data_IF_397215734354
#
_entry.id   IF_397215734354
#
_cell.length_a   1.000
_cell.length_b   1.000
_cell.length_c   1.000
_cell.angle_alpha   90.00
_cell.angle_beta   90.00
_cell.angle_gamma   90.00
#
_symmetry.space_group_name_H-M   'P 1'
#
loop_
_entity.id
_entity.type
_entity.pdbx_description
1 polymer ?
#
# COMPACT_ATOMS: atom_id res chain seq x y z
N UNK A 1 20.66 11.22 9.20
CA UNK A 1 19.61 10.61 8.52
C UNK A 1 19.06 11.06 7.51
N UNK A 2 19.08 10.63 6.57
CA UNK A 2 17.78 11.11 5.01
C UNK A 2 16.94 10.69 5.38
N UNK A 3 16.52 11.96 5.71
CA UNK A 3 14.89 12.61 5.60
C UNK A 3 14.07 11.76 4.17
N UNK A 4 13.68 10.32 4.46
CA UNK A 4 13.17 9.92 3.41
C UNK A 4 11.87 10.76 2.38
N UNK A 5 12.44 11.45 1.46
CA UNK A 5 11.72 12.36 0.77
C UNK A 5 9.95 11.80 0.89
N UNK A 6 9.06 13.09 1.24
CA UNK A 6 7.41 12.52 0.82
C UNK A 6 7.06 12.16 0.01
N UNK A 7 6.60 11.33 -0.42
CA UNK A 7 6.21 11.10 -1.88
C UNK A 7 5.12 11.83 -2.53
N UNK A 8 4.38 12.39 -2.00
CA UNK A 8 3.29 13.51 -2.55
C UNK A 8 3.97 14.84 -3.05
N UNK A 9 4.99 15.19 -2.36
CA UNK A 9 5.94 16.56 -2.27
C UNK A 9 6.84 15.69 -3.66
N UNK A 10 7.74 15.08 -3.79
CA UNK A 10 8.40 14.17 -4.51
C UNK A 10 7.56 14.99 -5.92
N UNK A 11 6.30 14.12 -6.57
CA UNK A 11 5.50 14.15 -7.37
C UNK A 11 4.75 15.60 -7.69
N UNK A 12 4.78 16.75 -6.55
CA UNK A 12 3.94 17.33 -6.49
C UNK A 12 2.27 17.63 -6.67
N UNK A 13 2.43 16.39 -5.53
CA UNK A 13 1.00 16.25 -5.25
C UNK A 13 -0.04 16.66 -4.14
N UNK A 14 -0.83 17.08 -3.87
CA UNK A 14 -1.36 17.20 -2.11
C UNK A 14 -1.38 15.73 -1.78
N UNK A 15 -0.94 16.22 -0.25
CA UNK A 15 -1.03 15.04 0.63
C UNK A 15 -2.50 14.47 1.13
N UNK A 16 -2.83 13.64 -0.01
CA UNK A 16 -4.25 13.24 0.38
C UNK A 16 -4.04 11.74 0.43
N UNK A 17 -5.18 10.61 0.84
CA UNK A 17 -5.36 9.32 0.61
C UNK A 17 -6.31 9.13 -0.71
N UNK A 18 -6.91 9.57 -0.70
CA UNK A 18 -7.92 9.42 -1.88
C UNK A 18 -7.67 10.28 -3.80
N UNK A 19 -6.31 10.12 -3.68
CA UNK A 19 -5.27 10.19 -5.00
C UNK A 19 -5.72 9.50 -5.64
N UNK A 20 -6.03 9.83 -7.26
CA UNK A 20 -6.36 9.16 -8.77
C UNK A 20 -5.16 8.14 -9.04
N UNK A 21 -5.15 7.58 -9.38
CA UNK A 21 -3.89 6.97 -10.26
C UNK A 21 -3.39 7.90 -11.42
N UNK A 22 -4.41 7.92 -12.22
CA UNK A 22 -4.46 9.35 -13.62
C UNK A 22 -3.61 10.14 -12.80
N UNK A 23 -3.85 10.80 -12.05
CA UNK A 23 -3.61 11.96 -11.39
C UNK A 23 -1.51 11.73 -11.09
N UNK A 24 -1.37 10.46 -10.14
CA UNK A 24 -0.16 10.14 -10.27
C UNK A 24 0.80 9.82 -11.02
N UNK A 25 0.06 9.41 -12.11
CA UNK A 25 0.76 9.09 -13.54
C UNK A 25 1.11 10.41 -14.05
N UNK A 26 0.15 10.91 -14.45
CA UNK A 26 0.05 12.66 -14.70
C UNK A 26 1.40 13.54 -14.23
N UNK A 27 1.27 13.08 -12.55
CA UNK A 27 1.88 13.85 -12.59
C UNK A 27 3.83 13.42 -11.99
N UNK A 28 3.68 11.91 -12.49
CA UNK A 28 5.12 11.39 -12.61
C UNK A 28 5.34 11.62 -13.80
N UNK A 29 4.93 12.05 -15.43
CA UNK A 29 5.43 12.13 -16.80
C UNK A 29 5.70 13.18 -16.47
N UNK A 30 5.15 14.45 -16.07
CA UNK A 30 5.75 15.85 -15.62
C UNK A 30 7.00 16.16 -15.45
N UNK A 31 6.69 15.21 -13.91
CA UNK A 31 8.40 15.55 -13.22
C UNK A 31 9.74 14.20 -13.78
N UNK A 32 9.23 13.49 -14.50
CA UNK A 32 10.25 12.49 -15.50
C UNK A 32 10.67 13.44 -16.41
N UNK A 33 9.72 14.40 -17.18
CA UNK A 33 10.32 14.92 -18.71
C UNK A 33 11.37 16.18 -17.88
N UNK A 34 11.02 17.09 -17.06
CA UNK A 34 11.86 18.06 -16.37
C UNK A 34 13.18 16.98 -15.61
N UNK A 35 13.25 15.63 -15.22
CA UNK A 35 13.97 14.95 -15.08
C UNK A 35 15.32 14.53 -16.01
N UNK A 36 14.95 15.36 -17.66
CA UNK A 36 15.79 14.36 -18.17
C UNK A 36 17.15 15.41 -18.43
N UNK A 37 18.50 14.37 -18.65
CA UNK A 37 19.73 15.25 -18.84
C UNK A 37 19.93 16.42 -19.57
N UNK A 38 19.13 16.42 -20.63
CA UNK A 38 18.93 17.80 -21.36
C UNK A 38 18.75 18.59 -20.57
N UNK A 39 17.89 18.81 -20.22
CA UNK A 39 17.27 19.43 -18.71
C UNK A 39 18.34 19.94 -17.55
N UNK A 40 18.34 18.89 -17.06
CA UNK A 40 19.64 19.46 -16.34
C UNK A 40 21.16 19.60 -16.39
N UNK A 41 21.18 20.34 -17.55
CA UNK A 41 22.76 20.61 -17.99
C UNK A 41 23.45 19.61 -18.22
N UNK A 42 23.10 17.88 -18.47
CA UNK A 42 24.17 17.15 -18.67
C UNK A 42 24.60 16.30 -17.48
N UNK A 43 24.56 16.96 -16.60
CA UNK A 43 24.39 15.85 -15.11
C UNK A 43 23.44 14.91 -15.10
N UNK A 44 24.34 13.31 -15.74
CA UNK A 44 23.77 12.36 -15.91
C UNK A 44 23.34 11.19 -14.53
N UNK A 45 23.96 11.76 -13.31
CA UNK A 45 23.67 11.17 -11.83
C UNK A 45 22.88 12.05 -11.27
N UNK A 46 22.96 12.91 -11.34
CA UNK A 46 21.97 13.59 -10.45
C UNK A 46 20.22 13.14 -11.47
N UNK A 47 20.41 13.26 -12.31
CA UNK A 47 19.63 12.75 -13.54
C UNK A 47 18.84 11.83 -13.03
N UNK A 48 19.62 10.47 -13.14
CA UNK A 48 19.28 9.32 -12.69
C UNK A 48 18.84 8.94 -10.99
N UNK A 49 19.41 9.86 -10.32
CA UNK A 49 19.05 9.79 -9.10
C UNK A 49 17.72 10.43 -8.95
N UNK A 50 17.22 11.35 -9.25
CA UNK A 50 15.77 12.04 -9.48
C UNK A 50 14.88 11.41 -10.24
N UNK A 51 15.14 10.48 -11.26
CA UNK A 51 14.26 9.65 -11.79
C UNK A 51 14.31 8.51 -10.57
N UNK A 52 15.26 8.22 -9.73
CA UNK A 52 14.89 6.92 -9.26
C UNK A 52 14.17 7.34 -7.92
N UNK A 53 14.03 8.74 -7.61
CA UNK A 53 12.86 9.20 -5.95
C UNK A 53 11.68 9.07 -7.35
N UNK A 54 11.50 10.04 -8.30
CA UNK A 54 10.09 9.95 -8.77
C UNK A 54 9.42 8.06 -8.89
N UNK A 55 10.29 7.55 -9.62
CA UNK A 55 10.23 6.08 -9.50
C UNK A 55 9.49 5.50 -8.07
N UNK A 56 10.05 5.79 -7.28
CA UNK A 56 9.75 5.48 -5.67
C UNK A 56 8.64 6.03 -5.41
N UNK A 57 8.48 7.53 -5.72
CA UNK A 57 6.98 8.15 -5.05
C UNK A 57 6.02 7.42 -6.02
N UNK A 58 5.58 7.10 -7.42
CA UNK A 58 4.83 6.69 -7.69
C UNK A 58 4.40 5.31 -7.73
N UNK A 59 5.53 4.40 -7.17
CA UNK A 59 5.15 3.30 -6.69
C UNK A 59 4.44 3.16 -5.31
N UNK A 60 5.18 4.22 -4.55
CA UNK A 60 4.45 4.58 -3.47
C UNK A 60 2.76 5.03 -3.44
N UNK A 61 2.84 5.85 -4.39
CA UNK A 61 1.38 6.63 -4.22
C UNK A 61 0.19 5.79 -5.24
N UNK A 62 0.76 4.76 -6.01
CA UNK A 62 -0.01 3.95 -6.71
C UNK A 62 -0.53 2.85 -5.69
N UNK A 63 0.37 1.90 -4.62
CA UNK A 63 -0.01 1.65 -3.73
C UNK A 63 -0.95 1.58 -2.67
N UNK A 64 -1.85 1.58 -2.17
CA UNK A 64 -2.96 2.06 -1.42
C UNK A 64 -2.52 1.76 0.09
N UNK A 65 -1.81 0.47 0.19
CA UNK A 65 -1.05 0.39 1.55
C UNK A 65 -0.15 1.26 2.09
N UNK A 66 0.66 0.94 0.84
CA UNK A 66 2.47 2.30 1.16
C UNK A 66 1.42 3.83 1.34
N UNK A 67 0.28 4.16 0.48
CA UNK A 67 0.47 5.30 0.14
C UNK A 67 -0.54 6.15 1.89
N UNK A 68 -1.06 4.88 2.33
CA UNK A 68 -1.73 5.14 4.12
C UNK A 68 -0.72 5.19 4.64
N UNK A 69 0.51 4.44 4.78
CA UNK A 69 1.42 4.51 5.20
C UNK A 69 2.82 5.52 5.50
N UNK A 70 3.12 6.40 3.88
CA UNK A 70 3.30 7.54 3.76
C UNK A 70 2.68 8.41 4.02
N UNK A 71 0.94 9.03 4.39
CA UNK A 71 0.10 9.94 4.68
C UNK A 71 0.59 9.68 6.14
N UNK A 72 0.34 8.64 7.08
CA UNK A 72 0.11 8.25 8.56
C UNK A 72 1.18 9.30 9.02
N UNK A 73 2.52 8.76 8.64
CA UNK A 73 3.79 9.09 8.62
C UNK A 73 3.48 10.83 8.56
N UNK A 74 2.93 11.22 7.59
CA UNK A 74 3.37 12.85 7.29
C UNK A 74 2.39 13.58 8.14
N UNK A 75 1.60 12.72 8.45
CA UNK A 75 0.47 13.38 9.51
C UNK A 75 1.08 13.22 10.78
N UNK A 76 1.84 12.57 11.38
CA UNK A 76 2.41 12.30 12.54
C UNK A 76 1.67 11.07 13.64
N UNK A 77 1.13 10.13 12.70
CA UNK A 77 0.62 8.96 13.35
C UNK A 77 1.41 8.42 13.51
N UNK A 78 1.63 6.99 14.71
CA UNK A 78 2.18 5.56 15.08
C UNK A 78 3.04 5.25 13.92
N UNK A 79 4.63 4.97 14.29
CA UNK A 79 5.03 3.78 13.37
C UNK A 79 4.64 2.43 14.04
N UNK A 80 4.41 1.85 12.44
CA UNK A 80 4.22 0.19 12.44
C UNK A 80 5.21 -0.55 13.99
N UNK A 81 5.96 -0.02 14.11
CA UNK A 81 7.39 -0.64 15.04
C UNK A 81 6.37 0.08 16.16
N UNK A 82 6.18 0.87 17.06
CA UNK A 82 5.70 1.82 17.99
C UNK A 82 4.27 1.22 18.27
N UNK A 83 3.54 0.71 17.21
CA UNK A 83 2.10 -0.03 17.45
C UNK A 83 1.92 -1.27 16.53
N UNK A 84 1.46 -2.18 17.61
CA UNK A 84 1.33 -3.84 16.72
C UNK A 84 -0.19 -3.25 16.80
N UNK A 85 -0.80 -2.86 17.55
CA UNK A 85 -2.82 -3.73 17.87
C UNK A 85 -3.55 -3.94 16.78
N UNK A 86 -4.24 -4.33 16.88
CA UNK A 86 -5.37 -5.60 15.80
C UNK A 86 -6.69 -5.19 16.75
N UNK A 87 -7.74 -4.78 15.82
CA UNK A 87 -8.62 -5.30 16.30
C UNK A 87 -9.04 -6.32 17.05
N UNK A 88 -10.08 -6.40 18.00
CA UNK A 88 -10.53 -7.38 19.20
C UNK A 88 -11.17 -8.73 17.87
N UNK A 89 -10.64 -9.50 18.25
CA UNK A 89 -10.80 -10.81 17.86
C UNK A 89 -10.35 -11.17 16.35
N UNK A 90 -9.89 -10.05 16.03
CA UNK A 90 -8.77 -10.47 14.20
C UNK A 90 -8.05 -11.43 14.07
N UNK A 91 -7.22 -11.72 14.72
CA UNK A 91 -5.69 -12.43 15.44
C UNK A 91 -6.52 -14.25 15.01
N UNK A 92 -7.81 -14.12 15.86
CA UNK A 92 -8.28 -15.87 16.00
C UNK A 92 -8.90 -16.18 14.61
N UNK A 93 -9.76 -14.85 13.95
CA UNK A 93 -10.16 -15.18 12.56
C UNK A 93 -9.42 -15.14 11.43
N UNK A 94 -8.38 -14.49 11.48
CA UNK A 94 -7.18 -14.75 10.77
C UNK A 94 -6.69 -15.85 10.28
N UNK A 95 -6.35 -16.71 11.82
CA UNK A 95 -6.10 -17.59 11.93
C UNK A 95 -6.69 -19.23 11.26
N UNK A 96 -8.04 -18.76 11.41
CA UNK A 96 -8.76 -19.95 10.88
C UNK A 96 -9.16 -19.73 9.22
N UNK A 97 -9.13 -18.36 8.91
CA UNK A 97 -9.24 -18.00 7.40
C UNK A 97 -7.51 -18.83 6.51
N UNK A 98 -6.62 -18.65 7.40
CA UNK A 98 -5.09 -19.07 7.04
C UNK A 98 -5.79 -20.56 6.87
N UNK A 99 -6.22 -21.51 8.09
CA UNK A 99 -6.07 -22.65 7.48
C UNK A 99 -7.18 -23.07 6.61
N UNK A 100 -7.81 -23.04 6.53
CA UNK A 100 -9.10 -22.59 4.92
C UNK A 100 -8.60 -22.25 3.51
N UNK A 101 -8.12 -21.61 3.56
CA UNK A 101 -6.93 -21.45 2.53
C UNK A 101 -6.11 -22.19 1.92
N UNK A 102 -5.24 -22.62 3.11
CA UNK A 102 -3.80 -23.47 3.12
C UNK A 102 -5.07 -24.46 2.43
N UNK A 103 -6.10 -25.56 3.27
CA UNK A 103 -6.62 -26.34 2.79
C UNK A 103 -6.94 -26.45 1.38
N UNK A 104 -7.71 -25.04 1.01
CA UNK A 104 -7.82 -25.12 -0.72
C UNK A 104 -6.66 -25.20 -1.49
N UNK A 105 -5.77 -24.63 -1.16
CA UNK A 105 -4.80 -24.71 -1.61
C UNK A 105 -3.97 -25.61 -2.14
N UNK A 106 -3.40 -26.68 -0.61
CA UNK A 106 -3.23 -27.83 -0.81
C UNK A 106 -3.90 -29.45 -1.71
N UNK A 107 -5.78 -29.42 -1.21
CA UNK A 107 -6.34 -30.18 -2.59
C UNK A 107 -6.64 -28.99 -3.80
N UNK A 108 -6.24 -28.35 -3.90
CA UNK A 108 -5.96 -27.73 -5.34
C UNK A 108 -7.54 -27.04 -6.05
N UNK A 109 -8.39 -26.86 -4.83
CA UNK A 109 -9.82 -27.01 -5.43
C UNK A 109 -10.19 -25.22 -5.99
N UNK A 110 -9.99 -25.38 -7.33
CA UNK A 110 -10.10 -24.07 -7.77
C UNK A 110 -11.48 -22.95 -7.39
N UNK A 111 -12.34 -23.76 -7.15
CA UNK A 111 -13.37 -22.86 -6.72
C UNK A 111 -13.78 -22.47 -5.41
N UNK A 112 -12.85 -23.14 -4.29
CA UNK A 112 -12.69 -22.58 -2.89
C UNK A 112 -11.76 -21.48 -2.88
N UNK A 113 -10.44 -21.87 -3.63
CA UNK A 113 -9.47 -20.55 -4.06
C UNK A 113 -10.14 -19.34 -4.88
N UNK A 114 -10.70 -19.32 -5.65
CA UNK A 114 -11.67 -18.16 -6.08
C UNK A 114 -12.51 -17.64 -5.17
N UNK A 115 -13.20 -18.08 -4.49
CA UNK A 115 -14.20 -17.68 -3.52
C UNK A 115 -13.24 -16.79 -2.19
N UNK A 116 -11.86 -17.72 -1.76
CA UNK A 116 -11.17 -17.02 -0.83
C UNK A 116 -10.40 -15.67 -1.58
N UNK A 117 -10.40 -15.72 -2.68
CA UNK A 117 -9.45 -14.88 -3.63
C UNK A 117 -10.70 -13.29 -3.45
N UNK A 118 -11.78 -13.89 -3.91
CA UNK A 118 -13.03 -12.45 -3.75
C UNK A 118 -12.90 -12.11 -2.37
N UNK A 119 -13.02 -12.62 -1.14
CA UNK A 119 -13.46 -12.25 -0.01
C UNK A 119 -11.98 -11.47 0.40
N UNK A 120 -10.85 -11.87 0.11
CA UNK A 120 -9.54 -10.79 0.90
C UNK A 120 -9.77 -9.45 -0.35
N UNK A 121 -10.59 -9.90 -1.63
CA UNK A 121 -10.05 -8.24 -2.52
C UNK A 121 -11.62 -7.33 -1.66
N UNK A 122 -12.50 -7.87 -1.47
CA UNK A 122 -13.53 -7.16 -0.71
C UNK A 122 -13.24 -6.96 0.67
N UNK A 123 -12.05 -7.65 1.25
CA UNK A 123 -11.65 -7.51 2.50
C UNK A 123 -10.84 -6.18 2.45
N UNK A 124 -9.95 -6.09 1.27
CA UNK A 124 -9.15 -5.09 0.91
C UNK A 124 -10.15 -3.71 0.90
N UNK A 125 -10.72 -3.68 0.07
CA UNK A 125 -11.72 -2.74 -0.64
C UNK A 125 -12.27 -2.33 1.00
N UNK A 126 -12.75 -2.96 1.66
CA UNK A 126 -13.21 -2.78 2.93
C UNK A 126 -12.17 -1.23 3.80
N UNK A 127 -10.89 -2.00 3.89
CA UNK A 127 -9.63 -1.43 5.05
C UNK A 127 -9.72 -0.33 3.60
N UNK A 128 -9.63 0.03 2.58
CA UNK A 128 -9.46 1.53 1.72
C UNK A 128 -10.73 2.52 2.15
N UNK A 129 -11.67 2.14 2.13
CA UNK A 129 -12.74 2.49 2.72
C UNK A 129 -12.70 3.04 3.91
N UNK A 130 -12.17 2.29 4.56
CA UNK A 130 -12.42 2.61 6.55
C UNK A 130 -11.18 3.44 6.88
N UNK A 131 -9.95 3.43 5.93
CA UNK A 131 -8.68 4.07 5.75
C UNK A 131 -8.84 5.57 5.38
N UNK A 132 -9.49 5.72 3.96
CA UNK A 132 -10.25 6.89 3.61
C UNK A 132 -10.70 7.77 4.33
N UNK A 133 -11.91 7.28 5.07
CA UNK A 133 -12.73 7.90 5.75
C UNK A 133 -12.15 8.53 7.05
N UNK A 134 -11.28 7.42 8.04
CA UNK A 134 -10.79 7.84 9.17
C UNK A 134 -9.21 9.20 8.70
N UNK A 135 -8.86 9.28 7.38
CA UNK A 135 -7.33 10.48 7.25
C UNK A 135 -8.52 11.39 6.67
N UNK A 136 -10.09 11.58 6.38
CA UNK A 136 -11.06 12.57 5.91
C UNK A 136 -11.46 13.11 7.43
N UNK A 137 -11.76 12.32 8.07
CA UNK A 137 -11.98 13.04 9.20
C UNK A 137 -10.94 13.31 10.37
N UNK A 138 -10.25 12.91 10.40
CA UNK A 138 -8.85 13.35 11.16
C UNK A 138 -9.03 13.34 12.39
N UNK A 139 -7.66 14.09 12.69
CA UNK A 139 -7.37 14.03 14.63
C UNK A 139 -6.92 12.78 15.09
N UNK A 140 -5.62 12.89 16.07
CA UNK A 140 -5.01 12.23 16.62
C UNK A 140 -5.72 10.62 16.96
N UNK A 141 -6.75 10.77 17.20
CA UNK A 141 -7.49 8.99 17.88
C UNK A 141 -7.61 8.58 15.98
N UNK A 142 -8.13 9.36 15.17
CA UNK A 142 -8.27 8.76 13.98
C UNK A 142 -6.68 7.84 13.38
N UNK A 143 -5.60 8.91 13.29
CA UNK A 143 -4.43 8.79 13.13
C UNK A 143 -4.10 7.33 14.06
N UNK A 144 -4.60 6.63 15.37
CA UNK A 144 -3.91 5.43 16.06
C UNK A 144 -4.72 4.64 15.35
N UNK A 145 -5.98 4.84 15.33
CA UNK A 145 -7.10 3.90 14.55
C UNK A 145 -6.69 3.42 12.56
N UNK A 146 -6.33 4.56 12.41
CA UNK A 146 -5.13 4.00 10.46
C UNK A 146 -4.51 3.18 10.89
N UNK A 147 -3.65 3.31 12.14
CA UNK A 147 -2.54 2.38 12.08
C UNK A 147 -3.11 0.90 12.77
N UNK A 148 -4.39 1.08 13.21
CA UNK A 148 -5.11 -0.32 13.54
C UNK A 148 -5.23 -1.04 12.38
N UNK A 149 -5.68 -0.29 11.86
CA UNK A 149 -6.28 -1.04 10.70
C UNK A 149 -5.38 -1.24 9.32
N UNK A 150 -4.09 -0.23 9.31
CA UNK A 150 -3.33 -0.79 8.65
C UNK A 150 -2.66 -1.97 8.94
N UNK A 151 -2.50 -2.22 10.37
CA UNK A 151 -1.54 -3.61 10.91
C UNK A 151 -2.73 -4.85 10.45
N UNK A 152 -4.21 -4.44 10.58
CA UNK A 152 -4.96 -5.74 9.78
C UNK A 152 -5.20 -5.78 8.77
N UNK A 153 -4.75 -5.01 7.72
CA UNK A 153 -4.87 -4.60 6.19
C UNK A 153 -3.66 -5.48 5.85
N UNK A 154 -2.56 -5.61 6.50
CA UNK A 154 -1.08 -6.49 5.96
C UNK A 154 -1.65 -7.63 6.08
N UNK A 155 -2.58 -8.23 7.26
CA UNK A 155 -2.75 -9.91 7.16
C UNK A 155 -3.34 -10.02 6.06
N UNK A 156 -4.32 -9.54 5.65
CA UNK A 156 -5.32 -9.50 3.98
C UNK A 156 -4.23 -10.00 2.72
N UNK A 157 -3.65 -8.85 3.01
CA UNK A 157 -2.27 -8.78 1.76
C UNK A 157 -1.49 -9.72 1.65
N UNK A 158 -1.29 -10.36 2.80
CA UNK A 158 -0.27 -11.85 3.04
C UNK A 158 -0.95 -13.14 2.35
N UNK A 159 -2.52 -12.91 2.69
CA UNK A 159 -3.40 -13.92 2.33
C UNK A 159 -3.69 -13.82 0.66
N UNK A 160 -3.74 -12.64 0.09
CA UNK A 160 -3.72 -12.89 -1.24
C UNK A 160 -2.55 -13.46 -1.94
N UNK A 161 -1.39 -12.54 -1.52
CA UNK A 161 0.31 -12.80 -1.76
C UNK A 161 0.04 -14.84 -1.74
N UNK A 162 0.17 -15.05 -0.60
CA UNK A 162 0.06 -16.26 -0.49
C UNK A 162 -0.85 -17.47 -1.66
N UNK A 163 -1.76 -17.28 -1.90
CA UNK A 163 -3.14 -17.25 -2.80
C UNK A 163 -2.33 -17.01 -4.51
N UNK A 164 -1.48 -16.04 -4.27
CA UNK A 164 -1.03 -16.06 -5.93
C UNK A 164 -0.19 -16.74 -6.35
N UNK A 165 0.57 -16.93 -5.16
CA UNK A 165 2.11 -18.28 -5.15
C UNK A 165 1.69 -19.05 -5.65
N UNK A 166 0.34 -19.50 -4.65
CA UNK A 166 0.39 -20.94 -4.74
C UNK A 166 -0.13 -21.42 -6.26
N UNK A 167 -0.87 -20.73 -7.08
CA UNK A 167 -1.37 -20.37 -7.89
C UNK A 167 -0.37 -20.47 -9.42
N UNK A 168 0.75 -20.19 -9.18
CA UNK A 168 1.80 -20.20 -10.01
C UNK A 168 3.02 -21.49 -9.82
N UNK A 169 2.90 -22.19 -9.25
CA UNK A 169 3.67 -23.47 -8.48
C UNK A 169 2.43 -24.24 -9.90
N UNK A 170 1.59 -23.98 -10.55
CA UNK A 170 0.23 -25.30 -11.07
C UNK A 170 0.85 -25.27 -12.40
N UNK A 171 1.27 -24.25 -13.10
CA UNK A 171 1.28 -23.84 -14.17
C UNK A 171 3.18 -24.14 -14.71
N UNK A 172 3.51 -25.92 -14.74
CA UNK A 172 4.55 -26.01 -15.24
C UNK A 172 4.58 -27.15 -15.71
#
# INVERSE_FOLDING_TARGET
MTMASDPFSVLGLAADFDVDAREVEGAYLRRAAEAHPDVLGGDDEAAEALVGQLNEARAVLLDAERRANALLALRGGPAKEADKSLPTGFLMEMMQTREEIEDALRSKDAERIRSWRAWAESQRTGYVERVSRLFREGGSHNLVEVRRQLNAWRYVERLIEQMDAGAGCGAA
#
